data_IF_193607771799
#
_entry.id   IF_193607771799
#
_cell.length_a   1.000
_cell.length_b   1.000
_cell.length_c   1.000
_cell.angle_alpha   90.00
_cell.angle_beta   90.00
_cell.angle_gamma   90.00
#
_symmetry.space_group_name_H-M   'P 1'
#
loop_
_entity.id
_entity.type
_entity.pdbx_description
1 polymer ?
#
# COMPACT_ATOMS: atom_id res chain seq x y z
N UNK A 1 27.17 10.47 -20.92
CA UNK A 1 26.08 11.17 -20.85
C UNK A 1 25.23 10.72 -21.56
N UNK A 2 24.30 9.96 -20.29
CA UNK A 2 22.80 9.79 -20.75
C UNK A 2 21.90 9.74 -19.76
N UNK A 3 21.36 10.83 -19.02
CA UNK A 3 20.45 11.21 -17.69
C UNK A 3 18.64 11.90 -18.79
N UNK A 4 18.68 10.53 -19.53
CA UNK A 4 17.12 11.02 -20.20
C UNK A 4 15.91 10.24 -19.75
N UNK A 5 16.12 8.78 -19.60
CA UNK A 5 15.00 8.41 -19.45
C UNK A 5 14.05 8.01 -17.71
N UNK A 6 15.15 8.46 -16.86
CA UNK A 6 14.15 8.07 -15.34
C UNK A 6 13.01 8.83 -15.34
N UNK A 7 13.01 10.38 -15.68
CA UNK A 7 11.75 10.72 -15.45
C UNK A 7 10.41 10.12 -16.65
N UNK A 8 10.28 9.40 -17.88
CA UNK A 8 9.85 8.56 -18.29
C UNK A 8 9.13 7.35 -17.34
N UNK A 9 10.27 6.63 -17.11
CA UNK A 9 10.19 4.77 -16.56
C UNK A 9 9.40 4.96 -15.54
N UNK A 10 10.19 6.41 -14.13
CA UNK A 10 9.02 6.82 -13.10
C UNK A 10 7.92 7.15 -13.47
N UNK A 11 7.46 7.66 -14.08
CA UNK A 11 5.72 8.44 -14.69
C UNK A 11 5.22 6.91 -14.81
N UNK A 12 5.76 6.08 -15.95
CA UNK A 12 5.02 4.64 -16.43
C UNK A 12 5.23 3.62 -15.29
N UNK A 13 6.01 3.59 -14.31
CA UNK A 13 5.38 2.89 -13.37
C UNK A 13 4.20 3.24 -12.13
N UNK A 14 4.25 4.67 -11.85
CA UNK A 14 3.31 5.20 -10.85
C UNK A 14 1.91 4.82 -11.89
N UNK A 15 2.07 5.24 -13.16
CA UNK A 15 1.07 4.81 -14.00
C UNK A 15 0.49 3.36 -14.00
N UNK A 16 1.31 2.86 -14.29
CA UNK A 16 1.08 1.25 -14.17
C UNK A 16 0.35 0.84 -12.53
N UNK A 17 1.34 1.42 -11.72
CA UNK A 17 0.35 0.64 -10.14
C UNK A 17 -0.58 1.21 -10.14
N UNK A 18 -1.28 2.51 -10.48
CA UNK A 18 -2.66 3.54 -11.07
C UNK A 18 -3.73 2.91 -11.51
N UNK A 19 -3.45 2.17 -12.72
CA UNK A 19 -4.05 1.08 -13.75
C UNK A 19 -4.21 -0.13 -12.90
N UNK A 20 -3.34 -0.78 -11.93
CA UNK A 20 -3.69 -2.17 -11.51
C UNK A 20 -4.66 -1.79 -10.14
N UNK A 21 -4.70 -0.70 -9.37
CA UNK A 21 -5.34 -0.16 -8.64
C UNK A 21 -7.01 -0.23 -8.94
N UNK A 22 -7.00 0.99 -10.19
CA UNK A 22 -8.27 1.05 -10.82
C UNK A 22 -9.11 0.09 -11.63
N UNK A 23 -8.21 -0.25 -12.33
CA UNK A 23 -8.88 -1.23 -13.31
C UNK A 23 -10.08 -2.50 -12.47
N UNK A 24 -9.47 -2.95 -12.02
CA UNK A 24 -10.36 -3.83 -10.80
C UNK A 24 -12.14 -2.88 -10.29
N UNK A 25 -11.72 -2.14 -9.70
CA UNK A 25 -13.22 -1.23 -9.27
C UNK A 25 -14.01 -0.83 -10.48
N UNK A 26 -13.19 -0.91 -11.71
CA UNK A 26 -14.11 0.20 -12.80
C UNK A 26 -14.73 -1.30 -13.54
N UNK A 27 -13.99 -2.55 -13.80
CA UNK A 27 -14.05 -3.63 -14.34
C UNK A 27 -14.65 -4.65 -14.08
N UNK A 28 -15.06 -4.88 -12.36
CA UNK A 28 -15.29 -6.16 -11.54
C UNK A 28 -16.57 -4.81 -10.47
N UNK A 29 -17.25 -4.68 -11.40
CA UNK A 29 -18.72 -3.66 -10.60
C UNK A 29 -19.14 -4.71 -9.55
N UNK A 30 -19.57 -4.59 -8.32
CA UNK A 30 -20.45 -5.27 -7.36
C UNK A 30 -19.57 -6.19 -7.03
N UNK A 31 -18.15 -6.53 -6.94
CA UNK A 31 -17.49 -7.55 -6.18
C UNK A 31 -17.10 -6.73 -4.56
N UNK A 32 -17.90 -7.97 -4.27
CA UNK A 32 -17.32 -7.79 -2.66
C UNK A 32 -15.74 -7.70 -2.32
N UNK A 33 -15.01 -6.68 -1.83
CA UNK A 33 -13.62 -6.78 -1.69
C UNK A 33 -13.65 -7.23 -0.14
N UNK A 34 -13.96 -8.40 -0.01
CA UNK A 34 -13.74 -8.78 1.10
C UNK A 34 -12.12 -9.68 1.60
N UNK A 35 -11.67 -9.56 2.42
CA UNK A 35 -10.29 -10.23 3.01
C UNK A 35 -10.00 -12.12 2.61
N UNK A 36 -9.39 -12.43 2.06
CA UNK A 36 -8.77 -13.39 1.52
C UNK A 36 -8.68 -14.17 2.54
N UNK A 37 -8.93 -14.14 4.05
CA UNK A 37 -9.35 -15.31 4.75
C UNK A 37 -10.56 -15.58 4.62
N UNK A 38 -11.63 -14.83 5.05
CA UNK A 38 -12.82 -15.21 4.81
C UNK A 38 -13.15 -16.03 3.18
N UNK A 39 -13.01 -16.10 2.63
CA UNK A 39 -12.83 -16.41 1.16
C UNK A 39 -11.93 -18.00 1.14
N UNK A 40 -11.28 -18.19 2.13
CA UNK A 40 -10.18 -19.24 2.03
C UNK A 40 -11.25 -20.31 3.23
N UNK A 41 -11.89 -19.58 4.25
CA UNK A 41 -12.53 -20.20 5.50
C UNK A 41 -13.52 -21.04 4.88
N UNK A 42 -14.60 -20.02 3.75
CA UNK A 42 -15.80 -20.74 2.84
C UNK A 42 -15.14 -22.04 2.29
N UNK A 43 -14.41 -22.30 1.18
CA UNK A 43 -14.07 -22.71 0.71
C UNK A 43 -13.07 -24.10 1.70
N UNK A 44 -12.63 -24.18 2.48
CA UNK A 44 -12.56 -25.26 3.19
C UNK A 44 -13.30 -25.70 3.97
N UNK A 45 -14.54 -25.13 4.14
CA UNK A 45 -15.88 -25.75 5.04
C UNK A 45 -16.62 -26.37 3.57
N UNK A 46 -16.48 -25.95 2.41
CA UNK A 46 -17.07 -26.66 1.14
C UNK A 46 -16.28 -27.85 0.94
N UNK A 47 -14.97 -27.80 0.95
CA UNK A 47 -14.07 -29.15 1.10
C UNK A 47 -13.80 -30.44 1.56
N UNK A 48 -13.95 -29.70 3.22
CA UNK A 48 -13.83 -30.85 3.93
C UNK A 48 -14.78 -30.13 5.18
N UNK A 49 -16.45 -30.56 5.19
CA UNK A 49 -17.23 -30.06 6.29
C UNK A 49 -16.37 -30.83 7.82
N UNK A 50 -15.86 -31.86 7.82
CA UNK A 50 -15.72 -31.83 9.36
C UNK A 50 -14.08 -31.29 9.69
N UNK A 51 -13.65 -30.30 8.88
CA UNK A 51 -12.75 -29.64 9.31
C UNK A 51 -12.88 -29.06 10.29
N UNK A 52 -11.64 -29.04 11.46
CA UNK A 52 -11.40 -27.93 12.41
C UNK A 52 -10.68 -27.33 12.70
N UNK A 53 -10.69 -26.48 12.64
CA UNK A 53 -9.59 -25.37 12.62
C UNK A 53 -8.49 -25.60 13.81
N UNK A 54 -7.11 -25.82 13.42
CA UNK A 54 -5.73 -26.28 14.43
C UNK A 54 -5.70 -25.07 14.90
N UNK A 55 -6.09 -24.05 15.07
CA UNK A 55 -5.75 -22.23 15.29
C UNK A 55 -6.65 -21.58 15.43
N UNK A 56 -7.19 -20.98 16.50
CA UNK A 56 -8.51 -19.75 16.53
C UNK A 56 -7.47 -18.46 16.61
N UNK A 57 -8.28 -17.35 16.52
CA UNK A 57 -7.52 -16.44 16.40
C UNK A 57 -7.80 -15.85 17.96
N UNK A 58 -6.73 -14.96 18.47
CA UNK A 58 -6.88 -14.62 20.16
C UNK A 58 -7.39 -13.38 20.25
N UNK A 59 -7.69 -12.71 18.95
CA UNK A 59 -8.95 -11.57 18.83
C UNK A 59 -9.82 -11.78 17.66
N UNK A 60 -10.44 -11.88 17.16
CA UNK A 60 -11.14 -11.56 16.49
C UNK A 60 -12.06 -10.47 16.18
N UNK A 61 -11.96 -9.37 15.52
CA UNK A 61 -12.81 -8.41 15.35
C UNK A 61 -14.58 -8.09 15.48
N UNK A 62 -15.54 -7.47 16.04
CA UNK A 62 -16.77 -7.60 16.26
C UNK A 62 -17.44 -7.57 14.96
N UNK A 63 -16.78 -7.38 13.91
CA UNK A 63 -17.32 -7.00 12.55
C UNK A 63 -16.31 -7.20 11.66
N UNK A 64 -16.85 -7.63 10.60
CA UNK A 64 -15.61 -7.04 9.00
C UNK A 64 -15.90 -5.68 8.77
N UNK A 65 -16.48 -5.06 8.92
CA UNK A 65 -16.41 -3.50 8.56
C UNK A 65 -14.87 -2.76 9.83
N UNK A 66 -14.95 -3.58 11.59
CA UNK A 66 -14.27 -3.25 12.06
C UNK A 66 -12.87 -3.56 11.50
N UNK A 67 -12.61 -4.59 11.09
CA UNK A 67 -11.81 -5.07 10.28
C UNK A 67 -11.07 -4.14 9.03
N UNK A 68 -12.21 -3.78 8.59
CA UNK A 68 -11.76 -3.03 7.29
C UNK A 68 -11.38 -1.52 7.51
N UNK A 69 -11.51 -0.98 8.94
CA UNK A 69 -11.48 0.39 9.40
C UNK A 69 -9.90 0.22 10.09
N UNK A 70 -10.16 -1.10 11.12
CA UNK A 70 -8.49 -0.92 11.61
C UNK A 70 -7.46 -1.18 10.24
N UNK A 71 -7.78 -2.21 8.87
CA UNK A 71 -6.79 -2.02 8.19
C UNK A 71 -6.55 -0.68 7.25
N UNK A 72 -7.63 0.56 6.82
CA UNK A 72 -7.52 1.57 6.71
C UNK A 72 -6.91 2.28 7.63
N UNK A 73 -6.82 2.18 8.50
CA UNK A 73 -6.09 3.22 9.91
C UNK A 73 -5.12 2.83 9.77
N UNK A 74 -4.13 1.39 9.54
CA UNK A 74 -2.79 1.47 9.14
C UNK A 74 -2.28 1.34 8.02
N UNK A 75 -3.06 1.52 7.20
CA UNK A 75 -2.55 1.99 5.92
C UNK A 75 -2.34 3.67 5.51
N UNK A 76 -3.61 4.32 6.38
CA UNK A 76 -2.99 5.95 6.51
C UNK A 76 -2.27 6.38 7.51
N UNK A 77 -2.16 5.27 8.17
CA UNK A 77 -0.93 5.71 9.22
C UNK A 77 0.41 4.89 8.43
N UNK A 78 0.27 4.27 8.05
CA UNK A 78 1.73 3.74 7.37
C UNK A 78 2.14 4.86 5.55
N UNK A 79 1.24 5.47 5.06
CA UNK A 79 1.39 6.07 4.05
C UNK A 79 1.39 7.45 4.48
N UNK A 80 1.25 7.97 5.98
CA UNK A 80 1.93 8.84 6.65
C UNK A 80 3.07 9.24 7.06
N UNK A 81 3.61 7.77 7.54
CA UNK A 81 5.17 7.68 7.78
C UNK A 81 5.84 7.89 6.55
N UNK A 82 5.65 7.04 5.73
CA UNK A 82 5.95 6.91 4.25
C UNK A 82 6.31 8.32 3.89
N UNK A 83 5.26 9.05 3.64
CA UNK A 83 5.28 10.42 3.13
C UNK A 83 6.52 11.42 3.98
N UNK A 84 6.02 11.48 5.42
CA UNK A 84 7.24 12.40 5.91
C UNK A 84 8.43 11.88 5.91
N UNK A 85 8.94 10.40 5.48
CA UNK A 85 10.72 10.05 5.64
C UNK A 85 11.04 10.33 4.27
N UNK A 86 9.95 10.73 2.88
CA UNK A 86 10.51 11.18 1.74
C UNK A 86 10.87 12.49 2.10
N UNK A 87 9.51 13.28 2.72
CA UNK A 87 9.76 14.94 2.85
C UNK A 87 11.41 15.05 3.56
N UNK A 88 11.55 14.34 4.80
CA UNK A 88 12.54 14.88 5.51
C UNK A 88 13.62 14.37 4.63
N UNK A 89 13.72 13.36 3.72
CA UNK A 89 15.07 13.59 3.31
C UNK A 89 15.26 14.22 1.82
N UNK A 90 13.93 14.74 1.46
CA UNK A 90 14.07 15.58 0.15
C UNK A 90 14.46 16.98 0.93
N UNK A 91 14.28 17.21 2.01
CA UNK A 91 14.46 18.89 2.61
C UNK A 91 15.84 18.90 3.18
N UNK A 92 16.39 17.73 3.49
CA UNK A 92 18.05 17.33 3.77
C UNK A 92 19.11 17.59 2.92
N UNK A 93 18.30 16.83 1.70
CA UNK A 93 18.91 17.16 0.14
C UNK A 93 19.08 18.19 -0.40
N UNK A 94 17.93 19.15 0.10
CA UNK A 94 18.01 20.56 -1.20
C UNK A 94 19.03 21.40 0.51
N UNK A 95 18.63 21.24 1.57
CA UNK A 95 19.78 22.29 2.67
C UNK A 95 21.51 22.13 2.12
N UNK A 96 21.35 20.24 2.14
CA UNK A 96 22.89 20.32 1.73
C UNK A 96 23.57 20.59 0.45
N UNK A 97 22.94 20.71 -0.68
CA UNK A 97 22.78 21.55 -2.13
C UNK A 97 22.98 22.92 -2.20
N UNK A 98 22.21 23.92 -1.12
CA UNK A 98 22.03 24.92 -0.86
C UNK A 98 23.30 25.24 0.00
N UNK A 99 24.09 24.28 0.98
CA UNK A 99 25.67 25.27 1.31
C UNK A 99 26.40 24.86 0.60
N UNK A 100 26.45 23.61 -0.56
CA UNK A 100 27.65 23.43 -1.11
C UNK A 100 27.70 24.60 -2.33
N UNK A 101 26.79 25.17 -2.38
CA UNK A 101 26.51 26.28 -3.71
C UNK A 101 26.87 27.57 -2.97
N UNK A 102 26.95 27.97 -1.67
CA UNK A 102 27.10 28.93 -0.82
C UNK A 102 28.34 29.02 -0.81
N UNK A 103 29.59 27.91 -0.89
CA UNK A 103 30.55 27.20 -0.78
C UNK A 103 31.60 27.71 -1.78
N UNK A 104 30.73 28.01 -2.92
CA UNK A 104 31.62 28.00 -4.23
C UNK A 104 31.35 29.19 -4.71
N UNK A 105 30.37 29.99 -4.34
CA UNK A 105 30.47 31.21 -4.33
C UNK A 105 31.49 32.29 -3.91
N UNK A 106 31.62 32.00 -2.18
CA UNK A 106 32.87 32.64 -1.78
C UNK A 106 34.52 32.02 -2.12
#
# INVERSE_FOLDING_TARGET
MKQGHQGWNSGLMIAGVVVLAIAPLIFVRGAEFEGADSKAAAVIQDINPEYQPWFKPVFEPASGEIASLLFALQAGLGAGVMGYVIGLYRGRQEQAQVQSRQQLEE
#
